data_IF_921483896366
#
_entry.id   IF_921483896366
#
_cell.length_a   1.000
_cell.length_b   1.000
_cell.length_c   1.000
_cell.angle_alpha   90.00
_cell.angle_beta   90.00
_cell.angle_gamma   90.00
#
_symmetry.space_group_name_H-M   'P 1'
#
loop_
_entity.id
_entity.type
_entity.pdbx_description
1 polymer ?
#
# COMPACT_ATOMS: atom_id res chain seq x y z
N UNK A 1 56.15 -13.37 25.22
CA UNK A 1 55.10 -14.32 24.34
C UNK A 1 54.04 -13.75 23.20
N UNK A 2 54.40 -14.19 21.81
CA UNK A 2 53.57 -13.32 20.98
C UNK A 2 52.20 -14.16 20.68
N UNK A 3 51.67 -13.48 20.63
CA UNK A 3 49.96 -13.47 20.26
C UNK A 3 49.34 -14.16 18.76
N UNK A 4 48.86 -14.72 18.64
CA UNK A 4 48.27 -16.09 17.56
C UNK A 4 47.63 -14.88 16.52
N UNK A 5 47.51 -15.15 15.35
CA UNK A 5 47.10 -14.17 14.73
C UNK A 5 45.35 -14.20 14.53
N UNK A 6 44.64 -13.34 13.91
CA UNK A 6 43.14 -13.29 14.24
C UNK A 6 42.29 -14.07 12.99
N UNK A 7 41.82 -15.07 13.15
CA UNK A 7 41.53 -15.40 11.23
C UNK A 7 40.70 -14.59 11.23
N UNK A 8 40.69 -13.98 10.39
CA UNK A 8 39.24 -13.30 9.23
C UNK A 8 38.65 -14.59 8.41
N UNK A 9 37.35 -14.63 8.92
CA UNK A 9 36.46 -15.10 8.34
C UNK A 9 36.36 -14.43 6.83
N UNK A 10 36.67 -15.13 6.09
CA UNK A 10 36.64 -14.68 4.51
C UNK A 10 34.93 -15.14 4.51
N UNK A 11 33.89 -13.70 4.46
CA UNK A 11 32.37 -13.82 3.81
C UNK A 11 32.50 -15.10 2.51
N UNK A 12 31.73 -15.84 2.28
CA UNK A 12 31.80 -16.92 1.01
C UNK A 12 31.46 -15.19 -0.23
N UNK A 13 32.27 -15.71 -0.85
CA UNK A 13 32.02 -15.19 -2.05
C UNK A 13 30.45 -15.37 -3.02
N UNK A 14 30.09 -14.69 -3.62
CA UNK A 14 28.57 -14.71 -4.38
C UNK A 14 29.20 -15.34 -5.64
N UNK A 15 28.77 -16.29 -5.58
CA UNK A 15 29.24 -17.20 -6.52
C UNK A 15 28.35 -16.62 -8.31
N UNK A 16 28.94 -16.22 -9.08
CA UNK A 16 28.14 -15.67 -10.38
C UNK A 16 26.98 -16.22 -10.69
N UNK A 17 26.42 -17.91 -10.55
CA UNK A 17 25.43 -18.19 -10.93
C UNK A 17 24.39 -18.29 -9.94
N UNK A 18 24.77 -17.92 -8.67
CA UNK A 18 23.21 -17.51 -7.54
C UNK A 18 22.71 -16.13 -7.83
N UNK A 19 23.90 -14.93 -8.50
CA UNK A 19 23.51 -14.01 -8.95
C UNK A 19 22.62 -14.01 -10.04
N UNK A 20 22.84 -14.74 -11.40
CA UNK A 20 21.96 -14.84 -12.55
C UNK A 20 20.72 -15.68 -12.07
N UNK A 21 20.76 -16.70 -11.51
CA UNK A 21 19.74 -17.46 -10.78
C UNK A 21 18.55 -16.37 -10.02
N UNK A 22 18.91 -15.13 -9.15
CA UNK A 22 18.31 -14.21 -8.75
C UNK A 22 17.35 -13.14 -9.21
N UNK A 23 18.73 -12.78 -10.51
CA UNK A 23 17.82 -12.31 -11.43
C UNK A 23 17.11 -12.88 -12.36
N UNK A 24 17.07 -13.89 -12.83
CA UNK A 24 15.62 -14.49 -13.48
C UNK A 24 15.01 -14.81 -13.13
N UNK A 25 14.97 -14.88 -11.51
CA UNK A 25 13.77 -15.13 -10.42
C UNK A 25 12.93 -13.92 -10.39
N UNK A 26 13.66 -12.95 -10.37
CA UNK A 26 13.49 -11.66 -10.12
C UNK A 26 12.52 -11.26 -11.51
N UNK A 27 13.24 -11.51 -12.97
CA UNK A 27 12.77 -10.96 -13.91
C UNK A 27 11.25 -11.99 -14.12
N UNK A 28 11.47 -13.09 -13.89
CA UNK A 28 10.32 -13.97 -14.01
C UNK A 28 8.60 -13.76 -13.10
N UNK A 29 9.46 -13.06 -11.54
CA UNK A 29 8.42 -12.44 -10.58
C UNK A 29 7.76 -10.93 -11.19
N UNK A 30 8.54 -10.28 -11.80
CA UNK A 30 8.30 -9.11 -12.34
C UNK A 30 7.53 -9.35 -13.70
N UNK A 31 7.49 -10.53 -14.84
CA UNK A 31 6.56 -10.65 -15.35
C UNK A 31 5.54 -11.01 -15.22
N UNK A 32 5.09 -12.27 -13.85
CA UNK A 32 3.78 -12.53 -13.85
C UNK A 32 3.11 -11.33 -12.68
N UNK A 33 3.36 -10.30 -12.53
CA UNK A 33 3.13 -9.46 -11.72
C UNK A 33 3.09 -8.21 -12.92
N UNK A 34 3.31 -7.77 -14.35
CA UNK A 34 3.55 -7.17 -15.01
C UNK A 34 2.57 -7.61 -16.53
N UNK A 35 1.94 -8.86 -16.24
CA UNK A 35 0.95 -8.89 -17.06
C UNK A 35 0.29 -7.91 -17.95
N UNK A 36 -0.26 -7.40 -18.92
CA UNK A 36 -1.54 -6.13 -19.19
C UNK A 36 -2.43 -6.80 -18.58
N UNK A 37 -2.77 -6.28 -17.05
CA UNK A 37 -4.15 -6.06 -16.51
C UNK A 37 -5.24 -4.73 -16.49
N UNK A 38 -6.06 -4.88 -17.54
CA UNK A 38 -6.42 -4.13 -17.98
C UNK A 38 -7.31 -3.69 -16.45
N UNK A 39 -7.84 -2.75 -16.04
CA UNK A 39 -8.33 -2.75 -14.69
C UNK A 39 -9.71 -2.47 -15.15
N UNK A 40 -10.57 -3.00 -14.48
CA UNK A 40 -12.30 -2.67 -14.36
C UNK A 40 -12.58 -1.75 -14.02
N UNK A 41 -12.73 -0.66 -15.12
CA UNK A 41 -13.49 1.05 -14.50
C UNK A 41 -14.38 1.17 -14.34
N UNK A 42 -15.57 0.12 -14.18
CA UNK A 42 -16.62 0.10 -14.07
C UNK A 42 -16.76 -0.69 -12.22
N UNK A 43 -15.58 -1.56 -11.90
CA UNK A 43 -14.82 -2.27 -10.74
C UNK A 43 -14.44 -0.45 -10.08
N UNK A 44 -13.23 0.02 -10.42
CA UNK A 44 -12.70 1.26 -9.73
C UNK A 44 -13.87 2.19 -9.79
N UNK A 45 -14.63 2.50 -10.35
CA UNK A 45 -16.43 3.60 -9.93
C UNK A 45 -16.69 2.81 -8.89
N UNK A 46 -16.96 1.91 -9.05
CA UNK A 46 -17.92 1.37 -8.01
C UNK A 46 -17.36 1.05 -6.55
N UNK A 47 -15.98 0.51 -6.47
CA UNK A 47 -15.72 0.51 -4.85
C UNK A 47 -15.48 1.65 -4.60
N UNK A 48 -14.99 2.82 -5.36
CA UNK A 48 -14.89 4.48 -4.93
C UNK A 48 -16.20 4.96 -4.70
N UNK A 49 -17.06 4.95 -4.97
CA UNK A 49 -18.25 5.24 -4.57
C UNK A 49 -18.65 4.28 -3.46
N UNK A 50 -18.78 3.04 -3.41
CA UNK A 50 -19.05 2.24 -2.11
C UNK A 50 -18.88 3.09 -0.72
N UNK A 51 -17.42 2.86 -1.12
CA UNK A 51 -16.05 3.60 0.31
C UNK A 51 -16.44 4.72 0.70
N UNK A 52 -17.15 5.82 -0.08
CA UNK A 52 -17.10 7.18 0.10
C UNK A 52 -18.75 6.90 0.83
N UNK A 53 -19.30 6.61 -0.16
CA UNK A 53 -21.00 6.44 1.10
C UNK A 53 -20.67 5.35 2.54
N UNK A 54 -19.98 4.72 2.48
CA UNK A 54 -19.56 4.16 4.20
C UNK A 54 -18.45 5.48 4.96
N UNK A 55 -17.96 5.94 4.42
CA UNK A 55 -17.14 6.77 5.37
C UNK A 55 -18.20 8.22 5.45
N UNK A 56 -18.90 8.51 4.68
CA UNK A 56 -20.02 9.85 4.99
C UNK A 56 -21.06 9.11 5.97
N UNK A 57 -21.49 8.00 5.82
CA UNK A 57 -22.44 7.33 6.88
C UNK A 57 -21.73 7.29 8.25
N UNK A 58 -20.67 6.32 8.31
CA UNK A 58 -20.13 5.99 9.23
C UNK A 58 -19.66 7.18 10.15
N UNK A 59 -18.72 8.50 9.66
CA UNK A 59 -18.56 9.91 10.00
C UNK A 59 -19.40 10.63 10.47
N UNK A 60 -20.45 10.64 9.95
CA UNK A 60 -21.90 11.63 10.01
C UNK A 60 -22.49 10.84 11.52
N UNK A 61 -22.65 9.63 11.67
CA UNK A 61 -23.05 9.00 12.65
C UNK A 61 -22.29 8.95 13.84
N UNK A 62 -21.12 8.72 13.72
CA UNK A 62 -20.49 8.89 14.89
C UNK A 62 -20.09 10.69 15.41
N UNK A 63 -19.97 11.80 13.98
CA UNK A 63 -19.64 13.20 14.83
C UNK A 63 -21.37 13.42 15.42
N UNK A 64 -22.21 12.46 15.46
CA UNK A 64 -23.89 13.02 16.22
C UNK A 64 -24.04 12.44 16.97
N UNK A 65 -23.83 11.16 17.51
CA UNK A 65 -23.92 10.01 18.41
C UNK A 65 -22.75 9.94 19.14
N UNK A 66 -21.53 9.57 18.59
CA UNK A 66 -20.62 8.85 18.99
C UNK A 66 -19.66 9.44 20.12
N UNK A 67 -18.92 9.04 21.02
CA UNK A 67 -17.87 9.18 21.90
C UNK A 67 -16.88 10.88 21.55
N UNK A 68 -16.32 10.31 20.58
CA UNK A 68 -15.21 11.08 19.37
C UNK A 68 -16.19 12.29 18.61
N UNK A 69 -16.87 13.01 18.99
CA UNK A 69 -18.03 13.46 17.84
C UNK A 69 -16.77 14.50 17.29
N UNK A 70 -16.26 15.35 17.81
CA UNK A 70 -15.23 16.91 16.99
C UNK A 70 -14.39 15.91 16.02
N UNK A 71 -13.33 14.90 16.46
CA UNK A 71 -12.67 14.78 15.75
C UNK A 71 -13.55 14.14 14.35
N UNK A 72 -14.71 13.11 14.71
CA UNK A 72 -15.17 12.54 13.80
C UNK A 72 -15.86 13.42 13.24
N UNK A 73 -16.15 14.94 13.58
CA UNK A 73 -16.84 15.98 12.25
C UNK A 73 -15.63 16.54 11.47
N UNK A 74 -14.12 16.34 11.90
CA UNK A 74 -13.16 17.08 11.25
C UNK A 74 -12.91 15.92 10.40
N UNK A 75 -12.51 15.01 10.38
CA UNK A 75 -12.89 13.64 9.66
C UNK A 75 -13.85 13.59 8.65
N UNK A 76 -15.34 13.94 8.74
CA UNK A 76 -16.54 14.10 7.74
C UNK A 76 -16.09 15.43 7.06
N UNK A 77 -15.80 16.52 7.36
CA UNK A 77 -15.12 17.73 6.72
C UNK A 77 -13.91 17.20 5.50
N UNK A 78 -13.04 16.67 5.85
CA UNK A 78 -12.28 15.92 4.98
C UNK A 78 -12.61 15.60 4.44
N UNK A 79 -13.69 13.97 4.45
CA UNK A 79 -13.97 13.14 3.22
C UNK A 79 -15.18 14.04 2.33
N UNK A 80 -15.56 15.05 2.89
CA UNK A 80 -16.30 15.70 2.00
C UNK A 80 -15.87 17.00 1.41
N UNK A 81 -14.58 17.35 1.88
CA UNK A 81 -13.89 18.35 1.11
C UNK A 81 -13.39 17.92 -0.67
N UNK A 82 -12.83 19.63 -0.50
CA UNK A 82 -12.64 19.56 -2.42
C UNK A 82 -11.77 18.73 -2.84
N UNK A 83 -10.75 17.91 -1.25
CA UNK A 83 -9.77 16.79 -2.17
C UNK A 83 -10.59 15.42 -0.97
N UNK A 84 -11.78 15.27 -0.72
CA UNK A 84 -12.18 14.33 -0.33
C UNK A 84 -12.42 13.30 -1.14
N UNK A 85 -12.83 11.89 -0.53
CA UNK A 85 -12.86 10.91 -0.83
C UNK A 85 -14.63 10.92 -1.90
N UNK A 86 -15.60 11.59 -1.10
CA UNK A 86 -16.89 11.69 -2.10
C UNK A 86 -16.82 12.54 -2.98
N UNK A 87 -15.77 13.46 -3.16
CA UNK A 87 -15.54 14.17 -4.12
C UNK A 87 -14.88 13.32 -5.20
N UNK A 88 -13.86 12.58 -5.03
CA UNK A 88 -12.97 12.09 -6.14
C UNK A 88 -13.71 10.80 -6.61
N UNK A 89 -14.81 10.25 -5.98
CA UNK A 89 -15.73 9.08 -6.22
C UNK A 89 -16.95 9.77 -7.41
N UNK A 90 -16.62 10.84 -7.59
CA UNK A 90 -17.92 11.36 -8.67
C UNK A 90 -17.35 11.67 -10.35
N UNK A 91 -15.96 11.07 -9.82
CA UNK A 91 -14.71 11.57 -11.38
C UNK A 91 -14.46 10.47 -12.00
#
# INVERSE_FOLDING_TARGET
QPTPPSTVLLHPAITPEHSQTRIAARSSLKSRLTGDTTLDQHAITYYRNARALEDVALWAEQAITGPDREESLDILKGVLGPHGLAVFALS
#
